data_IF_615387813224
#
_entry.id   IF_615387813224
#
_cell.length_a   1.000
_cell.length_b   1.000
_cell.length_c   1.000
_cell.angle_alpha   90.00
_cell.angle_beta   90.00
_cell.angle_gamma   90.00
#
_symmetry.space_group_name_H-M   'P 1'
#
loop_
_entity.id
_entity.type
_entity.pdbx_description
1 polymer ?
#
# COMPACT_ATOMS: atom_id res chain seq x y z
N UNK A 1 26.95 -0.31 -12.15
CA UNK A 1 25.48 0.95 -11.16
C UNK A 1 25.19 -0.02 -10.49
N UNK A 2 25.53 0.16 -9.20
CA UNK A 2 25.19 -0.89 -8.48
C UNK A 2 23.59 -0.50 -8.12
N UNK A 3 22.69 -1.56 -8.35
CA UNK A 3 21.23 -1.35 -8.35
C UNK A 3 20.76 -1.64 -6.76
N UNK A 4 19.68 -0.95 -5.92
CA UNK A 4 19.21 -0.73 -5.16
C UNK A 4 18.67 -2.37 -4.32
N UNK A 5 19.61 -2.98 -3.57
CA UNK A 5 19.11 -4.33 -2.43
C UNK A 5 18.29 -3.89 -1.32
N UNK A 6 16.97 -4.40 -1.42
CA UNK A 6 16.13 -4.09 -0.67
C UNK A 6 16.38 -5.55 0.54
N UNK A 7 17.49 -4.95 1.24
CA UNK A 7 17.86 -6.12 2.13
C UNK A 7 17.05 -5.60 3.60
N UNK A 8 16.09 -6.84 3.79
CA UNK A 8 15.34 -6.85 5.03
C UNK A 8 15.93 -7.47 6.23
N UNK A 9 16.45 -6.77 7.40
CA UNK A 9 16.81 -7.05 8.30
C UNK A 9 16.14 -8.02 8.99
N UNK A 10 16.67 -8.49 10.13
CA UNK A 10 16.28 -9.67 11.18
C UNK A 10 15.26 -8.76 12.21
N UNK A 11 13.86 -8.83 12.27
CA UNK A 11 13.31 -8.85 13.65
C UNK A 11 13.22 -9.78 14.61
N UNK A 12 12.57 -10.24 15.81
CA UNK A 12 12.58 -11.09 16.68
C UNK A 12 11.61 -11.89 16.38
N UNK A 13 10.37 -11.74 15.65
CA UNK A 13 9.48 -12.74 15.34
C UNK A 13 10.04 -13.85 14.44
N UNK A 14 8.71 -14.90 15.01
CA UNK A 14 8.94 -16.36 14.21
C UNK A 14 9.11 -16.21 13.02
N UNK A 15 8.69 -14.86 11.98
CA UNK A 15 8.61 -14.96 10.97
C UNK A 15 7.93 -13.41 10.18
N UNK A 16 9.14 -12.80 9.44
CA UNK A 16 9.04 -11.70 8.82
C UNK A 16 8.08 -11.93 7.77
N UNK A 17 6.67 -10.65 7.41
CA UNK A 17 5.96 -10.72 6.43
C UNK A 17 6.06 -9.45 6.07
N UNK A 18 6.31 -9.56 4.30
CA UNK A 18 5.94 -8.45 3.88
C UNK A 18 4.94 -8.90 2.58
N UNK A 19 3.85 -7.68 2.45
CA UNK A 19 2.77 -7.63 1.28
C UNK A 19 3.17 -6.68 0.65
N UNK A 20 3.68 -7.09 -0.95
CA UNK A 20 4.07 -5.70 -1.47
C UNK A 20 2.86 -5.46 -2.72
N UNK A 21 2.21 -4.19 -2.78
CA UNK A 21 1.30 -4.03 -3.79
C UNK A 21 1.51 -3.07 -4.51
N UNK A 22 2.54 -3.20 -5.71
CA UNK A 22 3.23 -2.12 -6.62
C UNK A 22 4.02 -2.68 -7.56
N UNK A 23 3.65 -3.41 -8.85
CA UNK A 23 4.26 -3.92 -9.73
C UNK A 23 4.68 -3.35 -10.70
N UNK A 24 4.16 -2.15 -11.42
CA UNK A 24 4.67 -1.11 -11.94
C UNK A 24 6.59 -0.13 -11.56
N UNK A 25 6.47 -0.63 -10.29
CA UNK A 25 7.73 0.01 -9.57
C UNK A 25 8.81 -1.04 -9.39
N UNK A 26 8.79 -1.97 -9.33
CA UNK A 26 9.34 -3.19 -9.35
C UNK A 26 10.22 -3.78 -10.60
N UNK A 27 10.00 -3.10 -11.60
CA UNK A 27 11.08 -3.44 -12.97
C UNK A 27 12.07 -3.07 -12.36
N UNK A 28 13.17 -3.73 -12.87
CA UNK A 28 14.49 -4.31 -12.85
C UNK A 28 15.08 -4.51 -11.03
N UNK A 29 13.81 -4.69 -10.38
CA UNK A 29 14.53 -4.49 -8.97
C UNK A 29 14.67 -6.34 -8.43
N UNK A 30 15.50 -6.51 -7.75
CA UNK A 30 15.73 -8.02 -7.20
C UNK A 30 14.86 -8.20 -5.61
N UNK A 31 14.56 -9.35 -5.08
CA UNK A 31 13.49 -9.24 -3.93
C UNK A 31 14.44 -10.63 -3.43
N UNK A 32 14.86 -10.67 -2.20
CA UNK A 32 15.38 -11.68 -1.62
C UNK A 32 15.11 -12.31 -0.28
N UNK A 33 14.36 -13.15 0.31
CA UNK A 33 14.06 -13.41 1.33
C UNK A 33 15.27 -14.03 2.12
N UNK A 34 15.55 -13.91 3.78
CA UNK A 34 16.32 -14.88 4.67
C UNK A 34 15.60 -15.69 5.12
N UNK A 35 16.40 -16.48 5.69
CA UNK A 35 15.83 -17.17 6.82
C UNK A 35 14.92 -16.73 7.78
N UNK A 36 13.53 -17.86 7.51
CA UNK A 36 12.63 -17.42 8.33
C UNK A 36 11.86 -15.92 8.25
N UNK A 37 11.41 -15.84 6.74
CA UNK A 37 10.88 -14.59 6.12
C UNK A 37 9.89 -15.14 4.73
N UNK A 38 9.29 -14.44 4.71
CA UNK A 38 8.19 -14.89 3.14
C UNK A 38 7.56 -13.36 3.18
N UNK A 39 7.79 -14.01 1.14
CA UNK A 39 6.92 -12.18 0.73
C UNK A 39 5.68 -12.60 0.14
N UNK A 40 4.99 -11.88 0.00
CA UNK A 40 3.89 -12.23 -1.10
C UNK A 40 3.89 -11.10 -1.68
N UNK A 41 4.07 -10.93 -2.76
CA UNK A 41 4.16 -10.24 -4.00
C UNK A 41 2.98 -10.21 -4.90
N UNK A 42 1.59 -9.08 -4.90
CA UNK A 42 0.37 -9.10 -5.48
C UNK A 42 0.75 -8.25 -6.52
N UNK A 43 0.12 -8.60 -7.60
CA UNK A 43 0.49 -7.33 -9.16
C UNK A 43 -1.25 -7.41 -9.42
N UNK A 44 -1.16 -6.41 -10.30
CA UNK A 44 -2.13 -5.53 -10.30
C UNK A 44 -3.51 -6.58 -11.41
N UNK A 45 -3.01 -7.38 -12.05
CA UNK A 45 -4.18 -8.32 -12.60
C UNK A 45 -4.61 -9.36 -11.46
N UNK A 46 -4.06 -8.97 -10.28
CA UNK A 46 -4.47 -10.09 -9.39
C UNK A 46 -3.92 -11.47 -8.87
N UNK A 47 -2.74 -11.40 -9.98
CA UNK A 47 -1.72 -12.45 -10.07
C UNK A 47 -0.87 -12.13 -8.49
N UNK A 48 -0.59 -13.26 -8.01
CA UNK A 48 0.55 -13.22 -6.81
C UNK A 48 1.14 -14.42 -7.13
N UNK A 49 3.04 -13.95 -6.50
CA UNK A 49 3.58 -14.82 -6.39
C UNK A 49 4.14 -14.79 -4.58
N UNK A 50 4.86 -15.61 -4.13
CA UNK A 50 5.17 -15.93 -2.58
C UNK A 50 6.55 -16.72 -2.73
N UNK A 51 7.81 -15.45 -2.29
CA UNK A 51 8.76 -16.40 -2.34
C UNK A 51 9.18 -16.63 -0.62
N UNK A 52 9.09 -18.18 -0.15
CA UNK A 52 10.09 -18.73 0.54
C UNK A 52 11.29 -18.27 1.25
N UNK A 53 11.26 -18.53 2.65
CA UNK A 53 12.71 -18.57 3.02
C UNK A 53 13.77 -19.24 1.96
N UNK A 54 14.73 -17.92 2.01
CA UNK A 54 15.80 -18.23 1.70
C UNK A 54 15.59 -17.98 -0.02
N UNK A 55 14.98 -17.51 -0.89
CA UNK A 55 14.44 -17.05 -2.02
C UNK A 55 14.85 -16.10 -2.64
N UNK A 56 15.14 -15.79 -4.04
CA UNK A 56 15.47 -14.65 -4.62
C UNK A 56 14.73 -14.72 -6.14
N UNK A 57 13.92 -13.77 -6.62
CA UNK A 57 13.47 -13.23 -7.81
C UNK A 57 13.98 -12.07 -8.42
N UNK A 58 13.61 -11.68 -9.52
CA UNK A 58 14.07 -10.53 -10.45
C UNK A 58 13.08 -10.30 -11.07
N UNK A 59 12.53 -8.84 -11.27
CA UNK A 59 11.49 -8.62 -12.20
C UNK A 59 12.08 -7.53 -13.10
N UNK A 60 12.34 -8.66 -14.30
CA UNK A 60 13.27 -7.98 -15.20
C UNK A 60 11.96 -6.82 -15.96
N UNK A 61 10.47 -7.46 -16.14
CA UNK A 61 9.80 -6.33 -17.16
C UNK A 61 8.52 -6.84 -16.48
N UNK A 62 7.94 -5.75 -16.58
CA UNK A 62 6.42 -6.02 -16.10
C UNK A 62 5.61 -4.61 -16.72
N UNK A 63 5.05 -4.56 -18.12
CA UNK A 63 4.09 -4.05 -18.55
C UNK A 63 2.87 -4.55 -18.29
N UNK A 64 2.01 -3.43 -17.92
CA UNK A 64 -0.13 -3.76 -17.70
C UNK A 64 -0.23 -2.82 -18.65
N UNK A 65 -1.00 -2.85 -19.66
CA UNK A 65 -2.08 -2.38 -20.49
C UNK A 65 -3.47 -2.53 -20.25
N UNK A 66 -4.27 -1.70 -19.42
CA UNK A 66 -5.49 -1.51 -19.37
C UNK A 66 -6.18 -0.91 -20.80
N UNK A 67 -6.88 -1.71 -21.50
CA UNK A 67 -7.48 -0.53 -22.85
C UNK A 67 -9.09 -1.43 -22.68
N UNK A 68 -9.97 -0.55 -23.20
CA UNK A 68 -10.78 -1.70 -23.42
C UNK A 68 -11.73 -3.09 -24.00
N UNK A 69 -11.02 -3.21 -24.68
CA UNK A 69 -10.66 -4.02 -25.77
C UNK A 69 -9.48 -4.55 -25.40
N UNK A 70 -8.88 -4.40 -25.21
CA UNK A 70 -6.95 -5.06 -25.33
C UNK A 70 -6.32 -5.06 -24.33
N UNK A 71 -6.53 -6.06 -23.11
CA UNK A 71 -5.46 -6.00 -22.33
C UNK A 71 -4.35 -6.80 -22.59
N UNK A 72 -3.21 -6.20 -22.63
CA UNK A 72 -2.21 -6.89 -22.60
C UNK A 72 -1.10 -6.76 -21.23
N UNK A 73 -0.26 -8.44 -21.00
CA UNK A 73 0.52 -8.51 -19.74
C UNK A 73 1.87 -9.23 -20.58
N UNK A 74 2.72 -8.29 -20.34
CA UNK A 74 4.00 -8.72 -20.51
C UNK A 74 4.67 -8.98 -19.13
N UNK A 75 5.04 -10.25 -18.62
CA UNK A 75 6.15 -9.63 -17.59
C UNK A 75 7.29 -11.40 -17.62
N UNK A 76 8.35 -10.78 -17.10
CA UNK A 76 9.29 -11.47 -17.18
C UNK A 76 9.77 -11.43 -15.92
N UNK A 77 10.17 -12.50 -15.46
CA UNK A 77 10.27 -12.69 -14.16
C UNK A 77 12.13 -13.55 -14.28
N UNK A 78 12.60 -13.46 -13.48
CA UNK A 78 14.01 -13.74 -13.81
C UNK A 78 15.04 -14.12 -12.99
N UNK A 79 15.93 -15.03 -12.70
CA UNK A 79 16.82 -15.26 -12.11
C UNK A 79 16.11 -15.70 -10.82
N UNK A 80 15.08 -16.61 -10.72
CA UNK A 80 14.18 -17.51 -9.73
C UNK A 80 14.88 -18.25 -9.35
N UNK A 81 15.08 -18.13 -7.58
CA UNK A 81 16.14 -19.12 -6.35
C UNK A 81 15.43 -19.53 -5.40
N UNK A 82 15.53 -20.72 -4.99
CA UNK A 82 15.12 -20.88 -3.78
C UNK A 82 13.22 -22.00 -4.13
N UNK A 83 12.22 -21.36 -3.03
CA UNK A 83 11.27 -21.80 -3.26
C UNK A 83 10.38 -20.80 -3.68
N UNK A 84 9.34 -20.50 -4.73
CA UNK A 84 8.32 -19.99 -5.37
C UNK A 84 7.12 -20.20 -5.13
N UNK A 85 5.98 -19.93 -4.84
CA UNK A 85 4.58 -20.74 -5.27
C UNK A 85 4.06 -18.93 -6.46
N UNK A 86 3.63 -19.40 -7.47
CA UNK A 86 2.88 -18.83 -8.35
C UNK A 86 1.32 -18.94 -8.48
N UNK A 87 1.00 -17.82 -8.62
CA UNK A 87 -0.62 -17.87 -9.23
C UNK A 87 -0.65 -16.81 -10.10
N UNK A 88 -1.11 -17.10 -11.52
CA UNK A 88 -0.93 -16.27 -12.41
C UNK A 88 -2.82 -16.62 -13.19
N UNK A 89 -3.25 -15.01 -13.00
CA UNK A 89 -4.51 -15.10 -13.48
C UNK A 89 -5.08 -15.49 -15.00
N UNK A 90 -5.50 -16.53 -15.42
CA UNK A 90 -6.30 -16.21 -17.19
C UNK A 90 -7.29 -15.00 -17.02
N UNK A 91 -6.58 -14.46 -18.52
CA UNK A 91 -7.34 -13.39 -18.70
C UNK A 91 -7.94 -13.95 -20.57
N UNK A 92 -9.43 -13.66 -20.47
CA UNK A 92 -10.34 -13.83 -21.59
C UNK A 92 -9.46 -12.96 -22.51
N UNK A 93 -9.49 -12.76 -23.93
CA UNK A 93 -9.14 -11.97 -25.03
C UNK A 93 -7.42 -11.28 -24.80
N UNK A 94 -6.71 -11.63 -23.53
CA UNK A 94 -5.20 -10.88 -23.64
C UNK A 94 -4.26 -11.56 -24.18
N UNK A 95 -3.49 -10.78 -24.77
CA UNK A 95 -2.13 -11.85 -24.90
C UNK A 95 -1.35 -11.64 -23.70
N UNK A 96 -1.49 -12.70 -23.10
CA UNK A 96 -0.21 -13.10 -22.17
C UNK A 96 0.90 -13.63 -22.39
N UNK A 97 1.79 -12.76 -22.22
CA UNK A 97 3.25 -13.47 -22.45
C UNK A 97 4.39 -12.81 -20.91
N UNK A 98 3.60 -14.24 -19.99
CA UNK A 98 4.29 -14.31 -18.53
C UNK A 98 5.32 -15.47 -18.80
N UNK A 99 6.83 -14.80 -18.61
CA UNK A 99 7.66 -16.04 -18.43
C UNK A 99 8.07 -16.08 -16.82
N UNK A 100 8.50 -16.94 -16.43
CA UNK A 100 9.21 -17.33 -15.23
C UNK A 100 10.44 -17.87 -15.26
N UNK A 101 11.34 -17.52 -15.75
CA UNK A 101 13.15 -17.94 -15.90
C UNK A 101 14.03 -18.13 -14.56
N UNK A 102 14.91 -19.25 -14.68
CA UNK A 102 15.38 -19.67 -13.54
C UNK A 102 16.90 -19.85 -14.45
N UNK A 103 17.70 -20.14 -14.10
CA UNK A 103 19.10 -20.21 -14.19
C UNK A 103 19.28 -21.36 -15.65
N UNK A 104 18.28 -22.10 -15.28
CA UNK A 104 18.40 -23.51 -16.32
C UNK A 104 17.12 -24.01 -16.69
N UNK A 105 16.05 -22.95 -16.50
CA UNK A 105 14.58 -23.17 -17.50
C UNK A 105 14.00 -21.90 -17.72
N UNK A 106 12.96 -22.14 -18.75
CA UNK A 106 12.22 -20.97 -19.44
C UNK A 106 10.86 -21.81 -19.20
N UNK A 107 9.87 -21.00 -18.07
CA UNK A 107 8.46 -21.34 -18.00
C UNK A 107 7.55 -20.02 -18.80
N UNK A 108 6.90 -20.71 -19.55
CA UNK A 108 5.78 -20.15 -20.37
C UNK A 108 4.69 -20.42 -19.76
N UNK A 109 3.70 -19.47 -19.23
CA UNK A 109 2.70 -19.26 -18.16
C UNK A 109 1.07 -18.70 -18.58
N UNK A 110 0.48 -19.75 -18.60
CA UNK A 110 -1.02 -18.77 -18.95
C UNK A 110 -2.22 -19.29 -18.21
N UNK A 111 -2.45 -18.30 -17.24
CA UNK A 111 -3.37 -18.69 -16.61
C UNK A 111 -3.45 -20.23 -15.23
N UNK A 112 -2.04 -20.15 -14.35
CA UNK A 112 -1.65 -21.29 -13.76
C UNK A 112 -1.56 -21.06 -12.44
N UNK A 113 -1.37 -21.96 -11.38
CA UNK A 113 -1.05 -22.46 -10.17
C UNK A 113 0.19 -23.43 -9.97
N UNK A 114 1.43 -22.67 -9.51
CA UNK A 114 1.95 -24.05 -9.18
C UNK A 114 3.24 -23.43 -8.17
N UNK A 115 4.57 -24.38 -8.20
CA UNK A 115 5.76 -24.21 -7.59
C UNK A 115 6.82 -24.71 -7.69
N UNK A 116 7.40 -23.38 -7.98
CA UNK A 116 9.13 -24.12 -8.65
C UNK A 116 10.11 -23.75 -7.51
N UNK A 117 10.89 -25.18 -7.18
CA UNK A 117 11.70 -25.03 -6.48
C UNK A 117 13.02 -25.21 -7.24
N UNK A 118 13.63 -24.56 -7.00
CA UNK A 118 15.90 -24.46 -7.87
C UNK A 118 16.79 -24.92 -6.71
N UNK A 119 17.76 -25.78 -6.79
CA UNK A 119 18.63 -26.43 -6.16
C UNK A 119 19.91 -26.03 -6.52
N UNK A 120 20.59 -25.02 -6.27
CA UNK A 120 21.65 -24.29 -6.53
C UNK A 120 21.44 -23.75 -7.76
N UNK A 121 22.13 -23.89 -9.25
CA UNK A 121 21.97 -22.91 -10.33
C UNK A 121 21.49 -24.17 -11.81
N UNK A 122 22.06 -25.60 -11.64
CA UNK A 122 22.14 -26.35 -12.03
C UNK A 122 20.20 -27.29 -12.25
N UNK A 123 19.50 -27.40 -11.06
CA UNK A 123 18.42 -27.91 -10.94
C UNK A 123 17.15 -26.86 -10.76
N UNK A 124 15.99 -27.11 -11.86
CA UNK A 124 14.74 -26.36 -11.57
C UNK A 124 14.33 -27.81 -11.78
N UNK A 125 13.02 -27.53 -10.66
CA UNK A 125 11.50 -28.66 -10.55
C UNK A 125 10.76 -27.61 -10.50
N UNK A 126 9.58 -28.24 -11.35
CA UNK A 126 8.23 -27.38 -11.44
C UNK A 126 7.14 -28.68 -11.02
N UNK A 127 6.39 -27.60 -10.28
CA UNK A 127 4.75 -28.54 -9.83
C UNK A 127 3.80 -27.53 -10.56
N UNK A 128 2.88 -28.45 -11.02
CA UNK A 128 1.64 -27.16 -11.58
C UNK A 128 0.43 -28.10 -10.58
N UNK A 129 -0.02 -27.03 -9.95
CA UNK A 129 -1.36 -27.54 -9.31
C UNK A 129 -2.88 -27.26 -10.03
N UNK A 130 -2.84 -26.39 -10.79
CA UNK A 130 -3.77 -25.72 -11.91
C UNK A 130 -3.34 -25.15 -12.76
N UNK A 131 -3.72 -25.55 -14.22
CA UNK A 131 -3.61 -25.22 -15.58
C UNK A 131 -2.57 -26.40 -16.49
N UNK A 132 -1.94 -25.35 -17.39
CA UNK A 132 -0.56 -25.89 -17.58
C UNK A 132 0.24 -24.84 -18.40
N UNK A 133 1.61 -25.21 -18.09
CA UNK A 133 3.03 -24.63 -18.19
C UNK A 133 3.55 -25.61 -19.28
N UNK A 134 3.86 -24.19 -20.41
CA UNK A 134 5.15 -25.00 -21.46
C UNK A 134 7.08 -24.69 -20.57
N UNK A 135 7.74 -25.71 -20.50
CA UNK A 135 8.36 -25.62 -19.44
C UNK A 135 9.44 -26.22 -20.74
N UNK A 136 10.80 -25.30 -20.71
CA UNK A 136 12.07 -25.50 -21.22
C UNK A 136 13.11 -25.15 -20.62
N UNK A 137 14.83 -25.42 -21.49
CA UNK A 137 15.58 -25.48 -21.24
C UNK A 137 16.30 -24.03 -22.05
N UNK A 138 16.72 -22.95 -21.21
CA UNK A 138 17.51 -22.14 -22.05
C UNK A 138 18.50 -22.63 -23.46
N UNK A 139 19.12 -23.80 -23.44
CA UNK A 139 20.23 -23.94 -23.69
C UNK A 139 19.65 -25.26 -24.90
N UNK A 140 18.32 -25.52 -24.70
CA UNK A 140 17.70 -26.37 -25.66
C UNK A 140 15.90 -25.91 -26.09
N UNK A 141 15.83 -24.64 -26.71
CA UNK A 141 14.65 -23.94 -26.40
C UNK A 141 13.66 -24.18 -27.69
N UNK A 142 13.93 -25.17 -28.83
CA UNK A 142 13.94 -26.29 -29.07
C UNK A 142 12.67 -27.31 -28.84
N UNK A 143 13.05 -27.68 -27.93
CA UNK A 143 12.47 -28.92 -27.04
C UNK A 143 11.43 -28.00 -25.73
N UNK A 144 10.56 -28.15 -25.92
CA UNK A 144 9.23 -27.70 -25.19
C UNK A 144 8.64 -28.70 -24.55
N UNK A 145 8.33 -29.34 -23.06
CA UNK A 145 7.40 -30.21 -22.21
C UNK A 145 6.60 -29.29 -22.08
N UNK A 146 5.12 -29.77 -21.95
CA UNK A 146 3.78 -29.30 -21.29
C UNK A 146 4.08 -29.69 -20.05
N UNK A 147 3.61 -29.38 -19.24
CA UNK A 147 3.62 -29.77 -17.73
C UNK A 147 2.45 -29.19 -17.30
N UNK A 148 1.16 -30.32 -17.07
CA UNK A 148 -0.22 -30.12 -16.91
C UNK A 148 -0.75 -29.93 -15.25
N UNK A 149 -2.23 -29.67 -15.45
CA UNK A 149 -2.52 -29.68 -13.59
C UNK A 149 -2.28 -31.21 -13.03
N UNK A 150 -1.71 -31.25 -11.81
CA UNK A 150 -0.71 -32.65 -10.88
C UNK A 150 0.18 -33.30 -12.06
N UNK A 151 0.71 -32.47 -12.39
CA UNK A 151 2.60 -32.85 -12.75
C UNK A 151 3.35 -32.21 -12.46
N UNK A 152 4.46 -33.04 -12.01
CA UNK A 152 5.88 -32.41 -12.40
C UNK A 152 6.83 -32.42 -13.35
N UNK A 153 7.73 -31.30 -13.36
CA UNK A 153 8.90 -31.74 -14.52
C UNK A 153 10.01 -31.16 -13.85
N UNK A 154 11.48 -31.41 -14.39
CA UNK A 154 12.33 -31.27 -13.61
C UNK A 154 13.81 -30.65 -14.89
N UNK A 155 14.56 -29.53 -14.67
CA UNK A 155 15.98 -29.80 -15.57
C UNK A 155 16.81 -29.62 -14.75
N UNK A 156 17.69 -30.42 -15.10
CA UNK A 156 19.15 -30.52 -14.94
C UNK A 156 19.94 -29.96 -15.52
N UNK A 157 20.93 -29.12 -14.81
CA UNK A 157 21.78 -28.56 -15.75
C UNK A 157 21.55 -27.87 -17.65
N UNK A 158 22.25 -28.24 -18.45
CA UNK A 158 21.85 -27.89 -19.89
C UNK A 158 21.50 -29.07 -20.67
N UNK A 159 20.66 -29.94 -19.79
CA UNK A 159 20.07 -31.01 -20.56
C UNK A 159 18.58 -30.16 -20.69
N UNK A 160 17.87 -31.04 -21.79
CA UNK A 160 16.41 -30.55 -21.99
C UNK A 160 15.37 -31.18 -20.99
N UNK A 161 14.29 -30.80 -20.31
CA UNK A 161 13.33 -31.22 -19.45
C UNK A 161 12.93 -32.71 -20.24
N UNK A 162 13.24 -33.63 -19.23
CA UNK A 162 12.27 -35.08 -19.76
C UNK A 162 10.89 -35.08 -19.50
N UNK A 163 9.73 -35.95 -20.10
CA UNK A 163 8.51 -36.18 -20.11
C UNK A 163 8.02 -35.86 -18.60
N UNK A 164 7.08 -35.04 -18.37
CA UNK A 164 6.47 -35.14 -16.82
C UNK A 164 6.29 -35.99 -16.30
N UNK A 165 5.65 -36.14 -15.27
CA UNK A 165 5.78 -37.37 -14.43
C UNK A 165 4.44 -36.48 -13.65
N UNK A 166 3.62 -37.44 -13.14
CA UNK A 166 2.26 -37.19 -12.11
C UNK A 166 3.04 -37.02 -10.69
N UNK A 167 2.39 -35.75 -9.79
CA UNK A 167 2.78 -35.66 -8.77
C UNK A 167 2.00 -36.39 -7.39
N UNK A 168 3.26 -37.06 -6.56
CA UNK A 168 2.74 -37.34 -5.71
C UNK A 168 2.08 -36.69 -4.34
N UNK A 169 0.95 -37.25 -3.48
CA UNK A 169 0.26 -36.27 -2.30
C UNK A 169 1.60 -36.07 -1.47
N UNK A 170 2.74 -36.68 -1.43
CA UNK A 170 3.86 -36.45 -0.67
C UNK A 170 4.77 -35.59 -1.23
N UNK A 171 4.88 -35.22 -2.35
CA UNK A 171 5.65 -34.08 -2.99
C UNK A 171 4.30 -32.48 -2.77
N UNK A 172 3.19 -32.89 -2.82
CA UNK A 172 2.01 -31.55 -2.55
C UNK A 172 2.62 -31.37 -0.91
N UNK A 173 2.56 -32.46 -0.61
CA UNK A 173 2.68 -32.16 0.96
C UNK A 173 3.90 -31.06 1.56
N UNK A 174 4.89 -31.54 0.90
CA UNK A 174 6.20 -31.02 0.80
C UNK A 174 6.77 -29.76 0.46
N UNK A 175 5.59 -29.05 -0.22
CA UNK A 175 5.60 -28.03 -1.01
C UNK A 175 4.77 -26.90 -0.20
N UNK A 176 3.57 -27.37 0.20
CA UNK A 176 2.78 -26.66 1.17
C UNK A 176 3.00 -26.54 2.23
N UNK A 177 3.87 -25.29 2.41
CA UNK A 177 4.32 -24.95 3.66
C UNK A 177 3.26 -24.20 4.11
N UNK A 178 2.48 -24.60 5.01
CA UNK A 178 1.36 -23.57 6.32
C UNK A 178 1.54 -22.24 5.94
N UNK A 179 0.87 -21.51 5.13
CA UNK A 179 0.91 -20.34 5.02
C UNK A 179 0.80 -19.65 6.71
N UNK A 180 0.49 -18.54 7.19
CA UNK A 180 -0.30 -17.89 8.41
C UNK A 180 -1.45 -17.72 8.14
N UNK A 181 -2.46 -17.34 8.63
CA UNK A 181 -3.48 -17.28 8.83
C UNK A 181 -3.66 -15.86 8.60
N UNK A 182 -4.28 -15.48 7.18
CA UNK A 182 -4.68 -14.00 6.60
C UNK A 182 -3.66 -13.82 5.77
N UNK A 183 -3.10 -15.40 4.56
CA UNK A 183 -2.32 -15.06 3.87
C UNK A 183 -3.57 -15.47 2.69
N UNK A 184 -4.71 -16.29 2.75
CA UNK A 184 -5.26 -16.94 2.01
C UNK A 184 -6.59 -15.69 1.38
N UNK A 185 -6.51 -15.04 0.61
CA UNK A 185 -7.21 -14.18 0.34
C UNK A 185 -7.82 -14.21 -1.39
N UNK A 186 -8.35 -15.50 -1.58
CA UNK A 186 -8.96 -16.15 -2.88
C UNK A 186 -10.67 -16.32 -2.38
N UNK A 187 -11.11 -15.24 -1.45
CA UNK A 187 -12.50 -15.26 -0.98
C UNK A 187 -12.89 -13.92 -1.26
N UNK A 188 -12.64 -13.09 -2.46
CA UNK A 188 -13.91 -12.34 -2.77
C UNK A 188 -15.07 -11.92 -2.97
N UNK A 189 -15.68 -13.62 -2.32
CA UNK A 189 -16.80 -13.75 -3.49
C UNK A 189 -18.30 -13.57 -1.86
N UNK A 190 -17.92 -13.39 -0.85
CA UNK A 190 -18.92 -13.55 0.38
C UNK A 190 -19.62 -12.56 1.29
N UNK A 191 -19.58 -11.03 0.27
CA UNK A 191 -19.70 -10.19 1.13
C UNK A 191 -21.51 -9.96 0.51
N UNK A 192 -21.98 -10.51 -0.20
CA UNK A 192 -23.38 -9.83 -0.89
C UNK A 192 -24.38 -10.22 -0.32
N UNK A 193 -24.60 -10.65 0.89
CA UNK A 193 -25.77 -11.72 1.32
C UNK A 193 -26.14 -11.00 2.78
N UNK A 194 -25.75 -9.93 3.57
CA UNK A 194 -26.01 -9.94 4.47
C UNK A 194 -26.21 -7.71 5.28
N UNK A 195 -27.05 -7.63 4.00
CA UNK A 195 -28.12 -6.62 4.25
C UNK A 195 -29.59 -7.05 4.03
N UNK A 196 -30.66 -6.92 5.59
CA UNK A 196 -31.90 -6.80 5.36
C UNK A 196 -32.36 -5.89 4.68
N UNK A 197 -33.10 -5.81 3.48
CA UNK A 197 -34.13 -4.26 3.50
C UNK A 197 -34.65 -3.79 4.26
N UNK A 198 -34.69 -2.96 5.00
CA UNK A 198 -35.51 -1.56 5.75
C UNK A 198 -35.83 -0.62 5.65
N UNK A 199 -37.24 -0.48 4.57
CA UNK A 199 -37.73 0.85 4.70
C UNK A 199 -38.12 1.42 6.30
N UNK A 200 -38.09 2.55 6.48
CA UNK A 200 -38.72 2.49 7.44
C UNK A 200 -38.13 4.45 7.92
N UNK A 201 -38.85 5.46 7.06
CA UNK A 201 -38.94 6.66 7.76
C UNK A 201 -39.00 7.01 8.48
N UNK A 202 -38.61 8.14 9.76
CA UNK A 202 -39.43 9.08 10.62
C UNK A 202 -38.12 9.95 11.15
N UNK A 203 -38.36 11.38 11.74
CA UNK A 203 -38.48 12.34 11.31
C UNK A 203 -37.44 13.28 11.94
N UNK A 204 -36.96 14.20 11.00
CA UNK A 204 -35.76 14.82 11.79
C UNK A 204 -36.64 16.60 12.24
N UNK A 205 -36.03 16.48 13.13
CA UNK A 205 -36.29 18.19 14.83
C UNK A 205 -34.61 18.57 14.36
N UNK A 206 -34.65 20.06 14.24
CA UNK A 206 -33.23 20.56 14.36
C UNK A 206 -32.37 20.84 15.60
N UNK A 207 -31.57 20.21 16.53
CA UNK A 207 -30.53 20.93 17.22
C UNK A 207 -30.25 22.35 17.72
N UNK A 208 -30.96 22.78 18.56
CA UNK A 208 -30.62 24.18 19.14
C UNK A 208 -29.22 24.00 19.55
N UNK A 209 -28.61 24.89 19.64
CA UNK A 209 -26.71 25.75 19.89
C UNK A 209 -27.01 26.01 21.41
N UNK A 210 -26.05 25.38 22.31
CA UNK A 210 -25.68 25.74 23.59
C UNK A 210 -24.52 27.15 23.20
N UNK A 211 -24.50 27.86 24.02
CA UNK A 211 -23.39 29.22 23.66
C UNK A 211 -21.86 28.66 24.62
N UNK A 212 -21.11 28.83 24.56
CA UNK A 212 -19.33 29.06 24.76
C UNK A 212 -19.36 29.55 26.24
N UNK A 213 -18.72 29.53 27.13
CA UNK A 213 -18.24 30.11 28.42
C UNK A 213 -16.96 30.43 28.37
N UNK A 214 -16.75 31.74 28.76
CA UNK A 214 -15.29 32.36 28.47
C UNK A 214 -14.34 31.91 29.66
N UNK A 215 -12.97 31.82 29.58
CA UNK A 215 -12.10 31.90 30.32
C UNK A 215 -11.51 32.76 30.90
N UNK A 216 -11.53 33.07 32.02
CA UNK A 216 -10.24 34.37 32.38
C UNK A 216 -8.55 33.75 33.00
N UNK A 217 -7.49 34.26 32.82
CA UNK A 217 -5.93 33.57 33.11
C UNK A 217 -6.17 33.69 34.89
N UNK A 218 -5.22 32.93 35.17
CA UNK A 218 -4.97 32.60 36.37
C UNK A 218 -3.03 32.56 36.70
N UNK A 219 -2.62 33.21 37.77
CA UNK A 219 -1.12 33.79 37.35
C UNK A 219 -0.27 32.28 37.73
N UNK A 220 0.90 32.72 37.55
CA UNK A 220 2.27 31.58 37.95
C UNK A 220 2.49 31.84 39.44
N UNK A 221 2.98 30.93 39.76
CA UNK A 221 3.95 31.43 41.68
C UNK A 221 5.15 30.31 41.17
N UNK A 222 6.41 30.48 41.28
CA UNK A 222 7.61 29.58 41.77
C UNK A 222 7.69 29.22 43.16
N UNK A 223 8.62 28.41 43.30
CA UNK A 223 8.98 27.99 44.67
C UNK A 223 9.70 26.32 45.07
N UNK A 224 10.73 25.88 44.57
CA UNK A 224 11.98 25.45 45.22
C UNK A 224 11.33 24.24 46.73
N UNK A 225 11.46 23.41 46.93
CA UNK A 225 12.88 22.75 48.43
C UNK A 225 13.42 21.18 47.47
N UNK A 226 14.67 21.60 48.25
CA UNK A 226 15.82 20.32 48.53
C UNK A 226 15.61 18.95 49.06
N UNK A 227 15.31 17.81 49.17
CA UNK A 227 15.93 16.88 49.74
C UNK A 227 16.71 15.46 48.94
N UNK A 228 18.33 15.13 49.52
CA UNK A 228 18.57 14.07 49.50
C UNK A 228 18.49 13.51 49.97
N UNK A 229 18.82 11.89 49.65
CA UNK A 229 19.31 10.73 50.53
C UNK A 229 20.12 9.52 49.61
N UNK A 230 21.00 8.97 49.66
CA UNK A 230 21.68 7.65 49.08
C UNK A 230 20.65 6.82 49.50
N UNK A 231 21.19 5.44 49.02
CA UNK A 231 22.04 4.78 48.93
C UNK A 231 21.43 3.22 48.36
N UNK A 232 22.49 2.65 47.44
CA UNK A 232 23.15 1.33 46.49
C UNK A 232 21.91 -0.05 46.51
N UNK A 233 22.52 -0.91 45.96
CA UNK A 233 21.27 -1.99 45.33
C UNK A 233 21.35 -3.70 46.05
N UNK A 234 20.46 -3.84 46.10
CA UNK A 234 20.36 -5.09 46.11
C UNK A 234 20.10 -6.17 44.72
N UNK A 235 20.49 -6.94 44.47
CA UNK A 235 20.26 -7.74 43.71
C UNK A 235 19.17 -8.91 43.95
N UNK A 236 17.91 -9.15 43.36
CA UNK A 236 17.97 -11.05 42.78
C UNK A 236 17.67 -10.88 41.16
N UNK A 237 17.95 -12.00 40.72
CA UNK A 237 17.44 -13.32 39.92
C UNK A 237 15.79 -12.91 39.81
N UNK A 238 15.27 -12.50 38.94
CA UNK A 238 14.16 -13.16 38.26
C UNK A 238 13.93 -13.37 36.88
N UNK A 239 13.54 -14.73 36.83
CA UNK A 239 13.50 -15.44 35.27
C UNK A 239 12.47 -14.42 34.63
N UNK A 240 12.59 -14.53 33.26
CA UNK A 240 11.62 -13.38 32.21
C UNK A 240 10.37 -14.40 31.85
N UNK A 241 9.84 -14.14 32.84
CA UNK A 241 8.63 -14.72 31.98
C UNK A 241 7.48 -13.53 31.45
N UNK A 242 7.32 -13.08 30.89
CA UNK A 242 6.69 -12.06 30.13
C UNK A 242 5.32 -11.35 30.75
N UNK A 243 5.47 -10.67 31.71
CA UNK A 243 4.84 -9.90 32.79
C UNK A 243 4.37 -8.56 31.59
N UNK A 244 3.42 -8.06 31.17
CA UNK A 244 3.00 -7.25 30.86
C UNK A 244 2.94 -6.30 31.91
N UNK A 245 3.67 -4.61 31.31
CA UNK A 245 3.30 -3.84 32.69
C UNK A 245 1.72 -4.13 32.89
N UNK A 246 1.94 -3.95 34.20
CA UNK A 246 0.35 -3.36 35.34
C UNK A 246 1.31 -1.80 35.38
N UNK A 247 0.74 -1.11 34.06
CA UNK A 247 0.73 0.19 34.32
C UNK A 247 0.00 1.12 35.84
N UNK A 248 0.33 1.38 36.02
CA UNK A 248 -0.67 2.00 37.53
C UNK A 248 -2.25 2.75 36.53
N UNK A 249 -3.59 1.95 36.91
CA UNK A 249 -4.34 2.48 35.97
C UNK A 249 -4.81 3.95 36.03
N UNK A 250 -4.08 4.73 37.18
CA UNK A 250 -4.27 6.18 37.12
C UNK A 250 -2.71 7.13 36.33
N UNK A 251 -2.09 6.38 35.77
CA UNK A 251 -0.81 6.84 35.25
C UNK A 251 -0.93 7.63 34.02
N UNK A 252 -0.82 8.76 33.63
CA UNK A 252 -0.93 9.55 32.00
C UNK A 252 0.57 8.82 31.86
N UNK A 253 0.54 8.33 30.28
CA UNK A 253 2.04 8.49 29.81
C UNK A 253 1.91 9.05 28.43
N UNK A 254 3.13 9.77 27.93
CA UNK A 254 2.51 10.40 26.61
C UNK A 254 4.19 10.52 26.45
N UNK A 255 3.91 10.73 24.91
CA UNK A 255 5.29 10.10 23.91
C UNK A 255 5.17 10.31 22.39
N UNK A 256 6.15 10.66 21.92
CA UNK A 256 5.95 11.17 20.39
C UNK A 256 6.00 9.81 19.54
N UNK A 257 5.14 10.22 18.75
CA UNK A 257 5.03 9.08 17.74
C UNK A 257 5.67 9.26 16.35
N UNK A 258 5.75 8.25 15.22
CA UNK A 258 6.15 8.31 13.95
C UNK A 258 5.33 7.40 13.66
N UNK A 259 4.54 7.43 12.08
CA UNK A 259 3.17 6.59 11.75
C UNK A 259 3.83 6.53 10.49
N UNK A 260 3.97 5.50 9.30
CA UNK A 260 3.64 5.25 8.18
C UNK A 260 2.70 4.53 7.80
N UNK A 261 1.82 4.99 6.18
CA UNK A 261 0.47 4.76 6.18
C UNK A 261 0.19 5.31 4.18
N UNK A 262 -1.09 4.73 4.37
CA UNK A 262 -1.40 4.74 2.77
C UNK A 262 -2.21 5.57 3.06
N UNK A 263 -1.98 6.70 1.79
CA UNK A 263 -3.37 7.77 1.96
C UNK A 263 -2.52 9.59 3.37
N UNK A 264 -1.79 8.76 3.79
CA UNK A 264 -1.24 9.99 5.14
C UNK A 264 0.11 10.09 4.67
N UNK A 265 0.83 8.80 4.14
CA UNK A 265 2.54 8.89 3.98
C UNK A 265 2.91 8.87 5.41
N UNK A 266 3.44 9.59 5.52
CA UNK A 266 4.45 9.56 7.20
C UNK A 266 3.77 10.69 8.05
N UNK A 267 3.74 10.35 9.01
CA UNK A 267 3.02 10.89 10.07
C UNK A 267 3.94 11.14 11.39
N UNK A 268 3.87 12.65 12.38
CA UNK A 268 4.68 12.85 13.43
C UNK A 268 3.49 13.38 14.41
N UNK A 269 3.65 13.10 15.64
CA UNK A 269 2.78 13.95 16.53
C UNK A 269 2.85 12.83 18.00
N UNK A 270 2.42 13.77 18.91
CA UNK A 270 2.61 13.80 20.37
C UNK A 270 1.06 12.68 20.91
N UNK A 271 1.36 11.38 21.30
CA UNK A 271 0.07 10.62 22.40
C UNK A 271 0.35 10.67 23.27
N UNK A 272 -0.97 10.95 23.99
CA UNK A 272 -1.64 10.73 25.67
C UNK A 272 -2.32 9.63 25.65
N UNK A 273 -1.85 9.00 26.54
CA UNK A 273 -3.00 7.65 27.29
C UNK A 273 -2.91 8.18 28.64
N UNK A 274 -4.56 8.56 28.67
CA UNK A 274 -5.21 8.93 30.18
C UNK A 274 -6.10 7.53 31.12
N UNK A 275 -5.74 7.05 31.90
CA UNK A 275 -6.55 6.45 32.69
C UNK A 275 -6.57 4.80 31.91
N UNK A 276 -5.90 4.57 31.20
CA UNK A 276 -5.63 3.18 30.53
C UNK A 276 -6.27 3.04 29.28
N UNK A 277 -7.54 4.00 29.05
CA UNK A 277 -8.87 3.78 28.47
C UNK A 277 -8.89 4.70 27.40
N UNK A 278 -8.57 5.79 27.77
CA UNK A 278 -8.74 7.14 26.71
C UNK A 278 -7.49 7.57 26.21
N UNK A 279 -6.89 7.76 24.74
CA UNK A 279 -6.07 8.34 24.23
C UNK A 279 -6.45 9.26 22.75
N UNK A 280 -5.44 10.43 22.97
CA UNK A 280 -5.75 11.67 22.74
C UNK A 280 -4.39 11.78 21.93
N UNK A 281 -4.16 12.28 20.86
CA UNK A 281 -2.95 12.87 20.13
C UNK A 281 -3.39 13.79 19.29
N UNK A 282 -1.83 14.39 19.02
CA UNK A 282 -2.35 15.61 17.70
C UNK A 282 -1.05 15.34 16.88
N UNK A 283 -0.96 15.07 15.94
CA UNK A 283 -0.29 14.68 14.29
C UNK A 283 -0.48 15.65 13.21
N UNK A 284 1.13 15.57 12.93
CA UNK A 284 1.38 16.54 11.52
C UNK A 284 1.55 15.37 10.55
N UNK A 285 1.75 15.47 8.96
CA UNK A 285 2.04 14.83 8.32
C UNK A 285 1.87 15.35 6.70
N UNK A 286 2.12 14.06 5.66
CA UNK A 286 1.66 13.89 4.43
C UNK A 286 3.14 13.70 3.43
N UNK A 287 2.63 14.30 2.27
CA UNK A 287 4.09 13.69 0.76
C UNK A 287 3.97 15.05 0.09
N UNK A 288 5.27 14.67 -0.45
CA UNK A 288 5.06 15.91 -1.73
C UNK A 288 5.52 14.73 -3.28
N UNK A 289 4.93 15.51 -4.34
CA UNK A 289 5.52 15.23 -5.19
C UNK A 289 5.01 13.57 -5.54
N UNK A 290 3.75 13.11 -4.85
CA UNK A 290 3.24 11.57 -5.62
C UNK A 290 2.28 11.67 -6.99
N UNK A 291 2.81 11.03 -7.74
CA UNK A 291 2.21 10.61 -9.26
C UNK A 291 0.58 10.03 -9.03
N UNK A 292 -0.38 10.50 -9.53
CA UNK A 292 -1.88 9.91 -9.61
C UNK A 292 -1.89 8.79 -9.95
N UNK A 293 -1.42 7.79 -10.00
CA UNK A 293 -0.90 6.87 -10.18
C UNK A 293 -1.27 6.31 -8.78
N UNK A 294 -0.70 7.07 -7.78
CA UNK A 294 -1.07 6.09 -6.17
C UNK A 294 -1.94 6.13 -5.67
N UNK A 295 -3.05 7.42 -6.31
CA UNK A 295 -4.37 7.34 -5.52
C UNK A 295 -5.31 6.87 -6.39
N UNK A 296 -5.98 5.46 -5.95
CA UNK A 296 -7.38 4.98 -6.42
C UNK A 296 -8.71 5.94 -7.67
N UNK A 297 -7.80 5.73 -8.70
CA UNK A 297 -9.34 6.26 -9.63
C UNK A 297 -8.91 7.78 -9.87
N UNK A 298 -7.65 8.34 -9.63
CA UNK A 298 -7.64 9.62 -9.22
C UNK A 298 -6.90 9.69 -10.74
N UNK A 299 -6.42 9.44 -11.29
CA UNK A 299 -5.85 9.43 -12.85
C UNK A 299 -7.16 9.11 -14.26
N UNK A 300 -8.03 8.01 -14.14
CA UNK A 300 -9.46 8.28 -14.21
C UNK A 300 -10.16 9.43 -14.58
N UNK A 301 -10.07 10.37 -14.22
CA UNK A 301 -10.54 11.82 -14.32
C UNK A 301 -9.83 12.37 -15.29
N UNK A 302 -8.66 12.39 -15.64
CA UNK A 302 -7.94 12.78 -16.32
C UNK A 302 -7.76 12.60 -17.70
N UNK A 303 -7.28 11.28 -17.60
CA UNK A 303 -7.25 10.08 -18.83
C UNK A 303 -8.68 10.22 -19.75
N UNK A 304 -9.95 10.81 -19.18
CA UNK A 304 -10.62 10.82 -20.00
C UNK A 304 -11.27 11.65 -21.45
N UNK A 305 -10.04 12.28 -21.84
CA UNK A 305 -9.63 13.14 -22.82
C UNK A 305 -8.67 13.10 -23.08
N UNK A 306 -7.22 12.24 -23.64
CA UNK A 306 -6.55 11.94 -23.96
C UNK A 306 -6.56 11.65 -24.93
N UNK A 307 -7.19 11.58 -25.61
CA UNK A 307 -7.19 11.55 -27.37
C UNK A 307 -6.65 12.95 -28.07
N UNK A 308 -6.70 13.81 -27.39
CA UNK A 308 -6.40 15.47 -28.35
C UNK A 308 -5.31 15.84 -27.73
N UNK A 309 -4.87 15.45 -26.09
CA UNK A 309 -3.90 16.18 -25.28
C UNK A 309 -3.18 15.19 -24.78
N UNK A 310 -1.94 15.01 -24.44
CA UNK A 310 -1.07 14.32 -23.93
C UNK A 310 -0.38 14.84 -22.41
N UNK A 311 -0.84 14.15 -21.47
CA UNK A 311 -0.75 14.41 -19.93
C UNK A 311 0.62 13.81 -19.90
N UNK A 312 1.92 14.48 -19.60
CA UNK A 312 3.35 14.02 -19.23
C UNK A 312 3.79 13.47 -17.85
N UNK A 313 3.13 14.74 -17.32
CA UNK A 313 3.40 14.52 -15.61
C UNK A 313 2.02 15.21 -14.76
N UNK A 314 2.09 14.19 -13.76
CA UNK A 314 1.12 14.47 -12.33
C UNK A 314 1.54 14.41 -11.56
N UNK A 315 1.50 15.54 -10.44
CA UNK A 315 2.13 15.20 -9.24
C UNK A 315 1.18 15.95 -7.96
N UNK A 316 0.82 15.02 -6.54
CA UNK A 316 0.14 15.28 -5.83
C UNK A 316 0.91 15.44 -4.25
N UNK A 317 0.43 16.84 -3.84
CA UNK A 317 0.83 17.00 -2.92
C UNK A 317 0.18 16.82 -1.68
N UNK A 318 0.24 16.53 -0.14
CA UNK A 318 -0.60 15.83 0.67
C UNK A 318 -0.09 16.63 1.48
N UNK A 319 -0.73 17.31 2.54
CA UNK A 319 0.26 17.54 3.76
C UNK A 319 -1.73 17.64 4.68
N UNK A 320 -1.26 17.37 6.17
CA UNK A 320 -2.20 17.90 7.09
C UNK A 320 -1.94 18.00 8.49
N UNK A 321 -3.17 18.09 9.47
CA UNK A 321 -2.85 18.40 11.23
C UNK A 321 -4.26 17.52 11.59
N UNK A 322 -3.88 16.93 12.25
CA UNK A 322 -5.18 15.61 13.07
C UNK A 322 -5.15 16.07 14.41
N UNK A 323 -6.05 15.96 15.08
CA UNK A 323 -6.43 15.36 16.47
C UNK A 323 -7.59 14.85 16.22
N UNK A 324 -6.80 13.35 17.29
CA UNK A 324 -7.03 12.03 17.17
C UNK A 324 -7.75 11.84 18.54
N UNK A 325 -8.98 10.70 19.24
CA UNK A 325 -9.57 10.62 20.40
C UNK A 325 -9.97 9.09 20.23
N UNK A 326 -9.14 8.24 20.95
CA UNK A 326 -9.62 7.13 20.90
C UNK A 326 -9.49 6.11 22.54
N UNK A 327 -10.68 5.01 22.17
CA UNK A 327 -11.27 4.77 23.90
C UNK A 327 -10.24 3.18 23.52
N UNK A 328 -10.21 2.23 24.43
CA UNK A 328 -9.21 0.96 24.54
C UNK A 328 -10.36 0.16 25.24
N UNK A 329 -11.52 0.09 24.93
CA UNK A 329 -12.58 -0.78 25.79
C UNK A 329 -12.13 -1.89 26.54
N UNK A 330 -10.38 -2.80 26.12
CA UNK A 330 -10.31 -3.98 26.79
C UNK A 330 -9.25 -3.58 27.66
N UNK A 331 -8.63 -2.69 28.00
CA UNK A 331 -7.55 -1.97 28.68
C UNK A 331 -6.45 -2.57 27.92
N UNK A 332 -6.24 -2.62 26.61
CA UNK A 332 -5.19 -4.02 26.21
C UNK A 332 -4.74 -3.12 24.95
N UNK A 333 -4.51 -3.56 23.92
CA UNK A 333 -3.92 -2.72 22.35
C UNK A 333 -4.98 -2.42 21.53
N UNK A 334 -6.21 -2.83 21.84
CA UNK A 334 -7.13 -2.73 21.00
C UNK A 334 -7.65 -1.26 20.87
N UNK A 335 -8.43 -0.61 19.65
CA UNK A 335 -8.74 0.53 20.77
C UNK A 335 -9.79 1.00 19.07
N UNK A 336 -10.79 1.82 19.61
CA UNK A 336 -11.55 2.39 18.78
C UNK A 336 -11.83 3.79 18.64
N UNK A 337 -12.39 4.29 17.81
CA UNK A 337 -12.66 6.35 18.23
C UNK A 337 -12.22 6.91 16.99
N UNK A 338 -12.18 7.84 16.58
CA UNK A 338 -12.19 8.87 15.56
C UNK A 338 -11.28 9.95 15.56
N UNK A 339 -10.45 10.58 14.66
CA UNK A 339 -9.74 11.97 14.13
C UNK A 339 -10.60 12.85 13.38
N UNK A 340 -10.45 13.97 13.85
CA UNK A 340 -10.55 15.23 13.03
C UNK A 340 -9.24 15.91 12.40
N UNK A 341 -9.60 16.25 11.26
CA UNK A 341 -8.18 16.59 10.88
C UNK A 341 -8.31 17.78 9.54
N UNK A 342 -7.22 18.83 8.85
CA UNK A 342 -7.48 19.79 8.11
C UNK A 342 -6.20 19.20 6.94
N UNK A 343 -6.83 19.10 5.68
CA UNK A 343 -5.96 18.41 4.86
C UNK A 343 -6.01 19.54 3.49
N UNK A 344 -4.34 20.10 3.53
CA UNK A 344 -3.73 20.89 2.37
C UNK A 344 -3.60 19.83 0.53
N UNK A 345 -4.45 20.27 0.18
CA UNK A 345 -3.48 19.21 -0.79
C UNK A 345 -3.38 20.07 -1.87
N UNK A 346 -2.43 19.89 -2.93
CA UNK A 346 -2.42 20.77 -4.29
C UNK A 346 -1.87 19.41 -5.24
N UNK A 347 -2.25 19.68 -6.39
CA UNK A 347 -2.29 19.25 -7.32
C UNK A 347 -1.66 20.12 -8.58
N UNK A 348 -0.52 19.36 -9.43
CA UNK A 348 -0.02 19.94 -10.68
C UNK A 348 -0.16 19.16 -11.67
N UNK A 349 -0.47 19.32 -12.66
CA UNK A 349 -0.56 18.39 -13.92
C UNK A 349 -0.11 19.22 -15.15
N UNK A 350 0.83 18.67 -15.98
CA UNK A 350 1.29 19.03 -16.97
C UNK A 350 1.05 18.51 -18.15
N UNK A 351 0.57 19.42 -19.29
CA UNK A 351 -0.04 18.46 -20.85
C UNK A 351 0.29 18.99 -21.82
N UNK A 352 0.36 18.58 -23.12
CA UNK A 352 0.39 19.39 -24.44
C UNK A 352 -0.28 18.75 -25.23
N UNK A 353 0.17 19.41 -26.44
CA UNK A 353 -0.54 19.58 -27.90
C UNK A 353 -1.80 19.82 -27.84
N UNK A 354 -2.29 21.11 -27.68
CA UNK A 354 -3.00 21.99 -27.42
C UNK A 354 -3.45 22.86 -28.91
N UNK A 355 -2.73 22.61 -29.88
CA UNK A 355 -2.74 23.14 -30.98
C UNK A 355 -2.27 22.30 -32.14
N UNK A 356 -2.69 22.52 -33.41
CA UNK A 356 -2.48 21.68 -34.85
C UNK A 356 -1.29 21.92 -34.93
N UNK A 357 -0.60 23.23 -34.67
CA UNK A 357 0.03 23.46 -36.12
C UNK A 357 1.84 22.98 -34.93
N UNK A 358 1.60 23.46 -33.68
CA UNK A 358 2.90 23.38 -32.50
C UNK A 358 2.28 23.30 -31.68
N UNK A 359 3.21 21.71 -30.95
CA UNK A 359 2.64 21.39 -29.25
C UNK A 359 2.58 23.17 -28.28
N UNK A 360 1.44 22.87 -27.80
CA UNK A 360 1.67 23.72 -26.76
C UNK A 360 1.79 23.10 -25.20
N UNK A 361 2.51 23.41 -24.13
CA UNK A 361 2.35 23.39 -23.13
C UNK A 361 1.38 23.94 -22.21
N UNK A 362 1.01 23.28 -21.01
CA UNK A 362 -0.29 23.37 -20.47
C UNK A 362 -0.01 23.08 -19.02
N UNK A 363 0.21 24.09 -17.77
CA UNK A 363 0.58 23.45 -16.68
C UNK A 363 -0.75 23.99 -15.99
N UNK A 364 -1.33 22.84 -15.02
CA UNK A 364 -2.91 23.05 -14.39
C UNK A 364 -2.66 23.00 -12.82
N UNK A 365 -2.53 23.94 -11.77
CA UNK A 365 -2.52 23.67 -10.62
C UNK A 365 -3.82 23.71 -9.63
N UNK A 366 -4.36 22.75 -9.12
CA UNK A 366 -5.30 22.93 -7.90
C UNK A 366 -4.92 23.31 -6.11
N UNK A 367 -5.25 23.74 -5.26
CA UNK A 367 -5.49 23.84 -4.66
C UNK A 367 -6.39 23.67 -3.64
N UNK A 368 -6.71 22.65 -2.50
CA UNK A 368 -7.51 23.13 -1.86
C UNK A 368 -7.44 22.17 -0.32
N UNK A 369 -8.16 23.18 1.00
CA UNK A 369 -7.88 22.72 1.85
C UNK A 369 -9.53 21.79 1.97
N UNK A 370 -9.30 20.35 2.98
CA UNK A 370 -10.51 19.83 3.22
C UNK A 370 -10.40 19.47 4.71
N UNK A 371 -11.43 20.16 5.45
CA UNK A 371 -11.64 19.18 6.36
C UNK A 371 -12.26 18.18 6.66
N UNK A 372 -11.70 17.30 7.24
CA UNK A 372 -12.56 15.80 7.05
C UNK A 372 -12.50 14.73 9.00
N UNK A 373 -13.50 13.99 8.89
CA UNK A 373 -13.76 13.18 10.11
C UNK A 373 -13.14 11.74 9.66
N UNK A 374 -12.57 10.95 10.88
CA UNK A 374 -11.91 9.94 10.34
C UNK A 374 -12.30 8.81 11.40
N UNK A 375 -13.10 7.99 11.32
CA UNK A 375 -13.92 6.73 12.52
C UNK A 375 -12.80 5.80 12.28
N UNK A 376 -12.40 5.28 13.39
CA UNK A 376 -11.05 4.60 12.65
C UNK A 376 -10.85 3.09 14.29
N UNK A 377 -10.87 2.34 13.96
CA UNK A 377 -9.85 1.22 15.08
C UNK A 377 -8.70 0.94 14.62
N UNK A 378 -8.12 -0.25 15.92
CA UNK A 378 -6.49 -0.28 15.59
C UNK A 378 -6.19 -1.31 16.63
N UNK A 379 -4.68 -1.26 16.50
CA UNK A 379 -4.21 -2.12 17.58
C UNK A 379 -2.70 -1.32 17.69
N UNK A 380 -2.91 -0.58 19.07
CA UNK A 380 -1.67 -0.05 19.74
C UNK A 380 -0.57 -0.30 20.99
N UNK A 381 0.16 -1.70 20.73
CA UNK A 381 1.00 -2.55 21.94
C UNK A 381 1.83 -1.59 22.39
N UNK A 382 2.02 -1.67 23.56
CA UNK A 382 3.15 -0.58 24.60
C UNK A 382 3.56 -1.19 25.59
N UNK A 383 4.72 -1.35 25.54
CA UNK A 383 6.10 -2.30 26.06
C UNK A 383 6.48 -1.54 27.78
N UNK A 384 7.09 -2.45 28.06
CA UNK A 384 7.52 -1.58 29.48
C UNK A 384 8.45 -0.93 29.53
N UNK A 385 9.35 -1.13 28.21
CA UNK A 385 10.22 -0.01 27.83
C UNK A 385 10.01 1.15 27.50
N UNK A 386 8.53 1.37 27.15
CA UNK A 386 7.55 2.48 26.94
C UNK A 386 7.94 2.35 25.31
N UNK A 387 8.64 1.76 24.79
CA UNK A 387 8.43 1.37 23.34
C UNK A 387 6.88 1.33 22.84
N UNK A 388 6.10 1.76 21.56
CA UNK A 388 4.96 1.23 21.24
C UNK A 388 5.05 1.06 19.83
N UNK A 389 4.49 0.10 19.29
CA UNK A 389 3.95 -0.42 17.56
C UNK A 389 2.57 -0.85 17.61
N UNK A 390 2.01 -0.09 16.43
CA UNK A 390 0.94 -0.67 16.75
C UNK A 390 0.03 -0.14 15.26
N UNK A 391 -0.91 -0.46 14.39
CA UNK A 391 -1.72 -0.06 13.00
C UNK A 391 -3.15 0.86 13.69
N UNK A 392 -3.77 1.33 12.67
CA UNK A 392 -4.55 1.78 12.70
C UNK A 392 -5.39 1.80 11.02
N UNK A 393 -6.91 1.39 11.09
CA UNK A 393 -7.66 1.32 9.80
C UNK A 393 -8.95 2.08 10.20
N UNK A 394 -9.20 2.99 8.69
CA UNK A 394 -10.57 3.55 9.39
C UNK A 394 -10.91 4.60 7.51
N UNK A 395 -11.99 5.49 7.46
CA UNK A 395 -12.11 6.12 6.54
C UNK A 395 -12.05 7.47 7.12
N UNK A 396 -11.08 8.28 5.61
CA UNK A 396 -11.35 9.79 5.98
C UNK A 396 -12.69 10.36 4.80
N UNK A 397 -13.35 10.79 5.99
CA UNK A 397 -14.68 10.98 5.40
C UNK A 397 -14.67 12.89 5.25
N UNK A 398 -14.61 13.65 4.32
CA UNK A 398 -14.86 14.88 4.08
C UNK A 398 -15.84 15.98 4.35
N UNK A 399 -15.40 16.62 5.13
CA UNK A 399 -17.13 17.03 5.87
C UNK A 399 -16.85 18.43 5.12
N UNK A 400 -16.08 19.21 5.16
CA UNK A 400 -16.00 20.36 4.35
C UNK A 400 -14.88 21.36 3.37
N UNK A 401 -14.80 22.00 2.96
CA UNK A 401 -13.72 22.35 1.99
C UNK A 401 -14.06 23.95 1.51
N UNK A 402 -12.67 24.52 1.90
CA UNK A 402 -12.67 25.82 2.02
C UNK A 402 -11.24 26.23 1.03
N UNK A 403 -11.02 27.17 0.41
CA UNK A 403 -9.64 27.83 0.09
C UNK A 403 -9.26 27.43 -1.88
N UNK A 404 -10.05 26.62 -2.35
CA UNK A 404 -10.16 26.38 -3.54
C UNK A 404 -9.69 27.40 -4.41
N UNK A 405 -8.38 27.29 -4.68
CA UNK A 405 -7.90 27.99 -5.68
C UNK A 405 -7.00 27.15 -6.90
N UNK A 406 -7.63 27.46 -8.08
CA UNK A 406 -7.24 26.96 -9.22
C UNK A 406 -6.53 27.87 -10.33
N UNK A 407 -5.33 27.38 -10.86
CA UNK A 407 -4.65 28.51 -11.69
C UNK A 407 -4.22 27.61 -12.87
N UNK A 408 -3.74 28.09 -13.92
CA UNK A 408 -3.09 27.49 -14.90
C UNK A 408 -2.15 28.51 -15.94
N UNK A 409 -1.48 27.93 -16.25
CA UNK A 409 -0.57 28.83 -17.31
C UNK A 409 -0.31 27.99 -18.39
N UNK A 410 0.08 28.92 -19.62
CA UNK A 410 -0.12 28.57 -21.18
C UNK A 410 0.93 28.52 -21.17
N UNK A 411 2.18 27.81 -21.87
CA UNK A 411 3.59 28.33 -22.56
C UNK A 411 3.16 28.71 -24.15
N UNK A 412 2.34 29.72 -24.33
CA UNK A 412 2.56 29.86 -25.76
C UNK A 412 3.49 31.07 -26.34
N UNK A 413 3.84 30.86 -27.13
CA UNK A 413 5.05 31.73 -28.42
C UNK A 413 4.40 33.21 -28.56
N UNK A 414 3.43 32.92 -29.26
CA UNK A 414 3.00 34.07 -29.56
C UNK A 414 1.33 34.12 -29.41
N UNK A 415 0.49 35.68 -29.74
CA UNK A 415 -0.79 35.81 -29.40
C UNK A 415 -2.04 35.06 -30.13
N UNK A 416 -1.32 34.43 -31.41
CA UNK A 416 -2.08 34.04 -32.15
C UNK A 416 -2.41 32.37 -31.85
N UNK A 417 -1.21 31.65 -31.39
CA UNK A 417 -0.98 30.55 -30.49
C UNK A 417 -1.83 30.45 -29.17
N UNK A 418 -1.74 31.63 -28.53
CA UNK A 418 -2.71 32.14 -27.33
C UNK A 418 -4.53 31.95 -27.59
N UNK A 419 -4.87 32.18 -28.68
CA UNK A 419 -5.93 32.77 -29.26
C UNK A 419 -6.65 31.37 -29.01
N UNK A 420 -5.96 30.60 -30.69
CA UNK A 420 -6.03 29.26 -30.95
C UNK A 420 -6.40 27.95 -29.19
N UNK A 421 -5.56 28.08 -28.37
CA UNK A 421 -5.82 27.10 -27.45
C UNK A 421 -6.73 27.69 -26.58
N UNK A 422 -7.30 28.87 -26.60
CA UNK A 422 -8.45 29.43 -25.50
C UNK A 422 -10.04 29.01 -26.02
N UNK A 423 -9.81 28.85 -27.02
CA UNK A 423 -10.80 28.32 -28.31
C UNK A 423 -11.04 27.08 -28.41
N UNK A 424 -10.13 25.93 -27.98
CA UNK A 424 -10.19 24.65 -28.12
C UNK A 424 -10.91 23.96 -27.33
N UNK A 425 -11.67 22.56 -27.77
CA UNK A 425 -12.56 21.97 -26.81
C UNK A 425 -11.63 21.22 -25.86
N UNK A 426 -9.88 20.37 -26.37
CA UNK A 426 -9.59 20.10 -25.44
C UNK A 426 -9.15 20.89 -24.43
N UNK A 427 -8.99 22.01 -24.76
CA UNK A 427 -8.15 23.07 -23.68
C UNK A 427 -9.72 23.32 -22.71
N UNK A 428 -10.76 23.69 -22.62
CA UNK A 428 -12.06 23.73 -21.82
C UNK A 428 -12.03 22.37 -21.22
N UNK A 429 -11.49 21.39 -21.75
CA UNK A 429 -12.19 19.80 -21.32
C UNK A 429 -11.30 19.83 -20.29
N UNK A 430 -9.65 20.30 -20.53
CA UNK A 430 -8.33 19.85 -19.41
C UNK A 430 -8.84 21.05 -18.22
N UNK A 431 -9.01 22.41 -18.76
CA UNK A 431 -9.78 22.86 -17.18
C UNK A 431 -10.66 22.04 -16.11
N UNK A 432 -11.75 21.58 -17.14
CA UNK A 432 -12.48 20.92 -16.61
C UNK A 432 -12.47 19.84 -15.82
N UNK A 433 -11.45 19.18 -16.26
CA UNK A 433 -11.15 17.62 -15.54
C UNK A 433 -10.24 18.08 -14.70
N UNK A 434 -9.03 19.12 -14.53
CA UNK A 434 -8.65 19.63 -13.50
C UNK A 434 -9.14 20.32 -12.31
N UNK A 435 -9.97 21.08 -12.90
CA UNK A 435 -10.53 22.09 -11.74
C UNK A 435 -11.94 21.14 -11.12
N UNK A 436 -12.38 20.75 -11.87
CA UNK A 436 -14.26 20.55 -11.85
C UNK A 436 -14.07 18.87 -11.58
N UNK A 437 -13.63 17.61 -12.18
CA UNK A 437 -13.52 16.90 -11.98
C UNK A 437 -12.51 16.12 -10.72
N UNK A 438 -11.01 16.60 -10.57
CA UNK A 438 -10.53 16.28 -10.07
C UNK A 438 -10.66 17.39 -8.79
N UNK A 439 -11.26 18.01 -8.58
CA UNK A 439 -11.56 19.01 -7.41
C UNK A 439 -12.41 18.59 -6.59
N UNK A 440 -14.15 18.25 -7.69
CA UNK A 440 -14.87 17.57 -7.39
C UNK A 440 -14.52 16.05 -6.34
N UNK A 441 -13.64 14.61 -6.99
CA UNK A 441 -12.61 13.92 -6.52
C UNK A 441 -12.53 13.96 -5.36
N UNK A 442 -11.41 15.13 -5.33
CA UNK A 442 -11.05 15.50 -3.75
C UNK A 442 -11.63 16.28 -2.60
N UNK A 443 -13.13 16.66 -3.48
CA UNK A 443 -13.79 17.70 -2.14
C UNK A 443 -14.72 16.26 -1.53
N UNK A 444 -15.25 15.20 -2.21
CA UNK A 444 -16.23 14.42 -1.70
C UNK A 444 -15.38 13.10 -1.55
N UNK A 445 -15.00 12.82 -2.08
CA UNK A 445 -14.63 11.27 -1.54
C UNK A 445 -13.65 10.73 -0.49
N UNK A 446 -14.56 9.72 -0.10
CA UNK A 446 -14.25 9.14 1.20
C UNK A 446 -12.78 8.12 0.85
N UNK A 447 -12.03 8.34 1.41
CA UNK A 447 -10.63 7.67 1.25
C UNK A 447 -10.54 6.59 2.15
N UNK A 448 -9.80 5.72 1.90
CA UNK A 448 -9.61 4.76 3.04
C UNK A 448 -8.38 5.30 3.97
N UNK A 449 -8.32 4.90 4.76
CA UNK A 449 -7.12 4.92 5.81
C UNK A 449 -6.54 4.28 6.33
N UNK A 450 -5.28 3.73 6.02
CA UNK A 450 -4.34 2.61 6.79
C UNK A 450 -3.18 3.35 7.05
N UNK A 451 -3.12 3.63 8.87
CA UNK A 451 -1.37 3.39 8.90
C UNK A 451 -0.66 2.49 9.32
N UNK A 452 -0.11 1.82 8.37
CA UNK A 452 0.30 0.61 8.22
C UNK A 452 1.02 0.15 9.64
N UNK A 453 2.21 0.80 9.86
CA UNK A 453 3.17 0.92 10.95
C UNK A 453 3.12 2.16 11.58
N UNK A 454 2.67 2.67 13.44
CA UNK A 454 2.58 3.33 13.94
C UNK A 454 3.78 2.80 15.01
N UNK A 455 4.95 3.78 15.46
CA UNK A 455 5.87 3.14 16.82
C UNK A 455 5.66 4.79 17.71
N UNK A 456 5.88 4.56 18.51
CA UNK A 456 5.93 5.46 20.17
C UNK A 456 6.43 5.18 20.51
N UNK A 457 6.99 6.28 21.84
CA UNK A 457 8.01 5.85 23.15
C UNK A 457 7.13 6.71 24.06
N UNK A 458 6.41 6.22 24.95
CA UNK A 458 5.86 6.86 25.80
C UNK A 458 6.58 6.69 27.09
N UNK A 459 6.35 8.03 27.89
CA UNK A 459 7.30 8.03 29.42
C UNK A 459 6.46 8.28 30.92
#
# INVERSE_FOLDING_TARGET
>A
AAYPVFNIHQFPYKYLFLVIYVANKLSGRRITTKQKSLVKIIFFDGSDIVLYENSELKINEYHFIKEENNNSIKSVIDNIKGKVRFFIKRKENAKNDVQLKTSNAVMGIRGTEGYIVTTGAEQTQLVVTKGAVEFSNPSTPNIIQVVNENEWGQVIANAPPPPPEPVTPELIDALEVKLPEGFDTNSLNETEQLFPNTDGGLPVAPPTIPSTPEIKPTPEIQGKSDIKNEMQPSSDNAQAQGKTFDIDPDQLIIGPTFGVGLFQFFTIGIEAKIFKFLGLSINYGGAGDIHFDTFPGLLSYINRNSNENHIYETKLSIQHIKTRVVIYPFFGAFFAGAELGIRHIETNVHATNFSSSNPVEISARYKLNTFYFNPQFGWMWVFDSGFAIGTEFGAQIPLSSNNENFSNVIFAQNPAQLNSILVSSAYNDFLRANKDDIGNYLKTRTLPYWNIIKIGWFF
#
